data_IF_815803047813
#
_entry.id   IF_815803047813
#
_cell.length_a   1.000
_cell.length_b   1.000
_cell.length_c   1.000
_cell.angle_alpha   90.00
_cell.angle_beta   90.00
_cell.angle_gamma   90.00
#
_symmetry.space_group_name_H-M   'P 1'
#
loop_
_entity.id
_entity.type
_entity.pdbx_description
1 polymer ?
#
# COMPACT_ATOMS: atom_id res chain seq x y z
N UNK A 1 -1.06 -11.66 -8.99
CA UNK A 1 -0.89 -10.88 -8.25
C UNK A 1 0.59 -10.47 -7.12
N UNK A 2 0.44 -11.38 -6.28
CA UNK A 2 1.21 -11.66 -5.48
C UNK A 2 3.05 -11.26 -6.71
N UNK A 3 3.14 -12.29 -7.46
CA UNK A 3 4.23 -11.87 -8.35
C UNK A 3 4.30 -10.51 -8.74
N UNK A 4 3.46 -9.99 -9.09
CA UNK A 4 4.02 -8.39 -9.87
C UNK A 4 4.75 -7.55 -8.52
N UNK A 5 4.03 -7.67 -7.38
CA UNK A 5 4.46 -6.79 -6.08
C UNK A 5 5.74 -7.33 -5.91
N UNK A 6 6.26 -8.82 -5.68
CA UNK A 6 7.46 -9.50 -5.48
C UNK A 6 8.05 -8.65 -6.58
N UNK A 7 7.78 -8.64 -7.96
CA UNK A 7 9.18 -7.95 -8.79
C UNK A 7 9.10 -6.70 -8.54
N UNK A 8 8.10 -5.50 -8.25
CA UNK A 8 7.93 -4.47 -7.70
C UNK A 8 9.49 -3.99 -6.71
N UNK A 9 8.84 -4.85 -5.56
CA UNK A 9 10.25 -4.78 -4.43
C UNK A 9 11.50 -4.76 -4.51
N UNK A 10 11.29 -6.08 -5.12
CA UNK A 10 12.84 -6.63 -6.18
C UNK A 10 13.64 -5.53 -7.08
N UNK A 11 12.86 -4.43 -7.67
CA UNK A 11 12.94 -3.47 -7.95
C UNK A 11 13.11 -2.45 -7.74
N UNK A 12 12.98 -2.16 -6.58
CA UNK A 12 12.81 -0.94 -5.38
C UNK A 12 11.88 0.32 -6.52
N UNK A 13 10.79 -0.23 -7.28
CA UNK A 13 9.82 0.59 -7.88
C UNK A 13 8.54 0.66 -6.90
N UNK A 14 8.90 1.46 -5.55
CA UNK A 14 7.29 2.11 -4.94
C UNK A 14 6.11 2.63 -5.71
N UNK A 15 6.22 3.27 -7.04
CA UNK A 15 5.42 3.60 -7.25
C UNK A 15 4.73 2.46 -8.06
N UNK A 16 5.12 1.26 -8.85
CA UNK A 16 4.72 0.51 -9.05
C UNK A 16 3.91 -1.12 -8.18
N UNK A 17 4.58 -0.94 -6.85
CA UNK A 17 4.28 -1.33 -5.53
C UNK A 17 3.04 -0.90 -4.96
N UNK A 18 2.72 0.54 -5.09
CA UNK A 18 2.00 1.15 -4.47
C UNK A 18 1.00 0.88 -5.69
N UNK A 19 0.77 0.79 -6.48
CA UNK A 19 -0.28 0.27 -8.03
C UNK A 19 -0.82 -1.41 -7.62
N UNK A 20 0.45 -1.84 -7.12
CA UNK A 20 0.02 -3.00 -6.63
C UNK A 20 -0.54 -3.47 -5.53
N UNK A 21 -0.32 -2.79 -4.65
CA UNK A 21 -1.22 -2.84 -3.02
C UNK A 21 -2.86 -2.05 -3.60
N UNK A 22 -2.98 -1.00 -3.99
CA UNK A 22 -4.06 -0.40 -4.52
C UNK A 22 -5.15 -1.29 -5.16
N UNK A 23 -4.44 -2.34 -5.95
CA UNK A 23 -5.53 -3.58 -6.60
C UNK A 23 -5.27 -4.44 -5.83
N UNK A 24 -4.61 -4.67 -4.79
CA UNK A 24 -4.91 -5.49 -4.20
C UNK A 24 -6.12 -5.56 -3.17
N UNK A 25 -6.20 -3.89 -2.34
CA UNK A 25 -7.54 -4.04 -1.77
C UNK A 25 -8.33 -3.76 -2.49
N UNK A 26 -8.38 -3.48 -3.39
CA UNK A 26 -9.09 -3.34 -4.78
C UNK A 26 -10.33 -4.84 -4.69
N UNK A 27 -9.72 -5.43 -5.33
CA UNK A 27 -9.15 -6.90 -4.75
C UNK A 27 -9.70 -7.44 -3.73
N UNK A 28 -9.90 -7.32 -2.24
CA UNK A 28 -10.33 -7.64 -1.23
C UNK A 28 -11.87 -6.90 -0.87
N UNK A 29 -12.05 -5.84 -1.31
CA UNK A 29 -13.24 -5.17 -1.41
C UNK A 29 -14.07 -5.93 -2.12
N UNK A 30 -14.03 -6.24 -3.23
CA UNK A 30 -14.72 -7.64 -4.35
C UNK A 30 -15.18 -8.58 -3.81
N UNK A 31 -14.12 -9.29 -2.84
CA UNK A 31 -14.26 -10.64 -2.94
C UNK A 31 -15.20 -10.81 -1.64
N UNK A 32 -15.39 -9.44 -0.77
CA UNK A 32 -16.20 -8.79 0.48
C UNK A 32 -17.40 -8.97 0.30
N UNK A 33 -17.87 -8.47 -1.04
CA UNK A 33 -19.20 -7.94 -1.98
C UNK A 33 -19.71 -6.33 -1.57
N UNK A 34 -18.24 -5.63 -0.78
CA UNK A 34 -18.30 -4.56 -0.28
C UNK A 34 -18.26 -3.64 -2.03
N UNK A 35 -18.96 -2.97 -2.64
CA UNK A 35 -18.96 -2.67 -4.01
C UNK A 35 -18.70 -0.86 -3.71
N UNK A 36 -18.48 -0.32 -2.63
CA UNK A 36 -18.36 0.85 -2.38
C UNK A 36 -16.68 0.79 -2.30
N UNK A 37 -16.11 0.10 -1.25
CA UNK A 37 -14.35 0.08 -1.23
C UNK A 37 -13.75 -0.44 -2.32
N UNK A 38 -14.41 -1.14 -3.51
CA UNK A 38 -14.18 -1.64 -4.57
C UNK A 38 -14.03 -0.71 -5.26
N UNK A 39 -15.54 0.01 -5.60
CA UNK A 39 -15.22 1.66 -6.42
C UNK A 39 -13.82 2.19 -6.05
N UNK A 40 -13.96 2.70 -4.33
CA UNK A 40 -12.86 4.15 -4.20
C UNK A 40 -11.68 3.17 -4.55
N UNK A 41 -11.53 2.01 -4.09
CA UNK A 41 -9.76 1.92 -4.43
C UNK A 41 -9.35 1.61 -5.65
N UNK A 42 -10.25 0.97 -6.67
CA UNK A 42 -9.86 1.38 -7.73
C UNK A 42 -10.33 3.12 -8.58
N UNK A 43 -10.67 4.08 -7.71
CA UNK A 43 -10.22 5.02 -8.23
C UNK A 43 -8.89 5.91 -8.05
N UNK A 44 -8.50 4.88 -6.50
CA UNK A 44 -7.69 5.62 -6.30
C UNK A 44 -6.20 4.52 -6.80
N UNK A 45 -6.34 3.87 -7.40
CA UNK A 45 -5.46 3.10 -8.23
C UNK A 45 -5.61 3.81 -9.66
N UNK A 46 -6.20 4.36 -10.49
CA UNK A 46 -6.29 4.91 -11.98
C UNK A 46 -5.63 6.43 -11.75
N UNK A 47 -5.44 6.95 -10.60
CA UNK A 47 -4.72 8.31 -9.95
C UNK A 47 -3.75 8.16 -10.19
N UNK A 48 -3.31 8.88 -11.66
CA UNK A 48 -1.48 8.45 -12.06
C UNK A 48 -0.66 9.59 -10.74
N UNK A 49 -1.30 10.67 -10.72
CA UNK A 49 -0.65 11.95 -9.52
C UNK A 49 -0.04 11.32 -8.33
N UNK A 50 -1.32 10.27 -7.47
CA UNK A 50 -0.65 9.74 -6.10
C UNK A 50 -0.20 8.58 -6.59
N UNK A 51 0.10 8.36 -7.50
CA UNK A 51 0.88 6.59 -7.67
C UNK A 51 2.55 7.10 -8.18
N UNK A 52 2.12 8.24 -8.74
CA UNK A 52 3.97 8.46 -9.70
C UNK A 52 4.96 9.92 -8.79
N UNK A 53 4.00 9.93 -7.39
CA UNK A 53 4.98 11.04 -7.18
C UNK A 53 5.89 10.42 -5.86
N UNK A 54 7.39 10.43 -6.95
CA UNK A 54 8.59 9.85 -6.82
C UNK A 54 9.34 10.68 -5.42
N UNK A 55 8.75 11.85 -5.74
CA UNK A 55 9.70 12.54 -4.03
C UNK A 55 9.29 11.86 -2.87
N UNK A 56 8.24 11.25 -2.95
CA UNK A 56 7.32 10.77 -1.44
C UNK A 56 7.61 9.25 -1.58
N UNK A 57 8.93 8.85 -2.10
CA UNK A 57 8.94 7.04 -1.74
C UNK A 57 9.14 6.57 -0.43
N UNK A 58 8.48 5.91 0.32
CA UNK A 58 8.89 5.23 1.31
C UNK A 58 9.92 4.52 1.52
N UNK A 59 10.55 4.44 3.18
CA UNK A 59 11.54 3.75 3.01
C UNK A 59 11.63 1.70 2.54
N UNK A 60 12.43 1.64 1.93
CA UNK A 60 12.09 -0.06 1.76
C UNK A 60 11.80 -0.96 2.61
N UNK A 61 12.51 -0.69 3.56
CA UNK A 61 12.63 -2.09 4.78
C UNK A 61 10.57 -1.52 5.26
N UNK A 62 10.15 -0.78 5.36
CA UNK A 62 8.62 -0.38 5.55
C UNK A 62 7.88 -0.86 4.46
N UNK A 63 8.21 -0.65 3.16
CA UNK A 63 7.40 -1.51 2.06
C UNK A 63 7.82 -2.93 2.21
N UNK A 64 8.94 -3.77 2.18
CA UNK A 64 8.88 -4.97 2.18
C UNK A 64 8.11 -5.92 3.56
N UNK A 65 7.96 -4.87 4.73
CA UNK A 65 7.23 -5.14 5.62
C UNK A 65 5.90 -5.48 5.68
N UNK A 66 5.09 -4.32 4.94
CA UNK A 66 3.93 -4.49 4.97
C UNK A 66 3.66 -5.07 3.36
N UNK A 67 4.32 -6.11 2.53
CA UNK A 67 4.27 -7.11 1.61
C UNK A 67 4.12 -8.28 2.53
N UNK A 68 4.67 -8.33 3.55
CA UNK A 68 4.55 -9.84 4.35
C UNK A 68 3.58 -9.69 4.92
N UNK A 69 2.81 -8.60 5.55
CA UNK A 69 1.18 -8.97 6.07
C UNK A 69 0.34 -8.99 4.56
N UNK A 70 0.47 -8.41 4.19
CA UNK A 70 -0.28 -8.95 2.83
C UNK A 70 -0.56 -10.25 2.56
N UNK A 71 0.70 -11.15 2.33
CA UNK A 71 1.24 -12.44 2.03
C UNK A 71 0.22 -13.41 3.23
N UNK A 72 0.28 -12.56 4.29
CA UNK A 72 -0.59 -13.19 5.42
C UNK A 72 -1.89 -13.32 5.56
N UNK A 73 -2.56 -11.69 5.13
CA UNK A 73 -4.33 -11.89 4.96
C UNK A 73 -4.46 -12.68 3.73
N UNK A 74 -3.98 -12.97 2.66
CA UNK A 74 -4.09 -13.99 1.62
C UNK A 74 -4.12 -15.04 1.87
N UNK A 75 -2.73 -15.95 2.78
CA UNK A 75 -3.23 -16.88 3.17
C UNK A 75 -4.24 -17.33 4.35
N UNK A 76 -4.78 -16.70 5.05
CA UNK A 76 -5.73 -16.52 5.88
C UNK A 76 -7.52 -16.66 4.93
N UNK A 77 -7.14 -15.88 3.73
CA UNK A 77 -8.20 -15.79 3.27
C UNK A 77 -8.57 -17.15 2.73
N UNK A 78 -7.37 -17.73 1.77
CA UNK A 78 -7.18 -18.70 1.23
C UNK A 78 -7.87 -20.38 1.81
N UNK A 79 -7.75 -19.91 3.57
CA UNK A 79 -7.96 -20.81 5.05
C UNK A 79 -9.43 -20.75 5.29
N UNK A 80 -10.16 -19.70 5.07
CA UNK A 80 -11.57 -19.18 4.92
C UNK A 80 -11.25 -19.07 6.59
N UNK A 81 -10.85 -18.47 7.36
CA UNK A 81 -10.24 -17.98 8.33
C UNK A 81 -10.90 -16.55 8.54
N UNK A 82 -12.04 -16.38 8.95
CA UNK A 82 -12.69 -14.64 8.85
C UNK A 82 -12.11 -13.62 9.65
N UNK A 83 -11.93 -14.29 10.90
CA UNK A 83 -11.47 -14.34 12.36
C UNK A 83 -10.23 -13.67 11.91
N UNK A 84 -9.15 -14.38 11.14
CA UNK A 84 -7.81 -13.76 11.26
C UNK A 84 -7.54 -13.19 10.12
N UNK A 85 -8.34 -12.91 9.19
CA UNK A 85 -8.25 -11.88 7.86
C UNK A 85 -8.80 -10.75 8.84
N UNK A 86 -9.67 -10.38 9.31
CA UNK A 86 -10.46 -9.35 9.78
C UNK A 86 -8.89 -8.89 10.69
N UNK A 87 -8.25 -9.51 11.74
CA UNK A 87 -7.66 -9.20 12.47
C UNK A 87 -5.59 -8.55 11.75
N UNK A 88 -5.51 -9.25 10.98
CA UNK A 88 -4.55 -9.27 9.80
C UNK A 88 -4.61 -7.89 9.38
N UNK A 89 -5.75 -7.87 8.56
CA UNK A 89 -6.47 -6.28 7.79
C UNK A 89 -6.07 -4.91 8.85
N UNK A 90 -6.57 -4.98 9.99
CA UNK A 90 -6.35 -3.93 11.08
C UNK A 90 -4.86 -3.89 10.84
N UNK A 91 -4.50 -4.69 11.27
CA UNK A 91 -2.75 -4.69 11.02
C UNK A 91 -2.46 -3.83 9.83
N UNK A 92 -2.69 -4.48 8.89
CA UNK A 92 -2.31 -3.89 7.67
C UNK A 92 -2.53 -2.20 7.62
N UNK A 93 -3.83 -1.80 7.85
CA UNK A 93 -4.02 -0.55 8.02
C UNK A 93 -3.24 0.45 8.89
N UNK A 94 -2.90 -0.16 10.32
CA UNK A 94 -1.94 0.29 11.07
C UNK A 94 -0.69 0.74 10.46
N UNK A 95 -0.42 -0.77 10.07
CA UNK A 95 0.78 -0.48 9.26
C UNK A 95 1.07 0.85 7.78
N UNK A 96 0.23 0.60 7.42
CA UNK A 96 -0.14 1.74 6.54
C UNK A 96 0.08 3.17 7.29
N UNK A 97 -0.66 3.53 7.97
CA UNK A 97 -0.76 4.54 8.72
C UNK A 97 0.75 5.11 9.57
N UNK A 98 2.14 3.81 9.42
CA UNK A 98 3.31 4.39 9.82
C UNK A 98 4.09 4.91 8.82
N UNK A 99 3.73 3.78 7.50
CA UNK A 99 4.37 4.45 6.08
C UNK A 99 4.10 5.50 5.63
N UNK A 100 3.18 5.89 5.84
CA UNK A 100 2.41 7.17 5.37
C UNK A 100 3.52 8.45 6.22
N UNK A 101 3.91 7.64 7.39
CA UNK A 101 4.35 8.78 8.53
C UNK A 101 6.04 8.71 8.34
N UNK A 102 6.31 7.34 7.98
CA UNK A 102 7.62 7.55 7.52
C UNK A 102 8.47 7.48 5.71
N UNK A 103 6.82 8.72 5.04
CA UNK A 103 7.08 9.06 3.83
C UNK A 103 8.02 10.58 4.36
N UNK A 104 9.13 10.51 3.97
CA UNK A 104 9.79 12.18 4.27
C UNK A 104 8.70 13.55 3.78
N UNK A 105 8.22 14.29 4.64
CA UNK A 105 7.61 15.42 4.35
C UNK A 105 8.70 16.34 3.76
N UNK A 106 8.49 16.91 2.35
CA UNK A 106 9.05 18.14 1.51
C UNK A 106 8.98 18.75 2.54
N UNK A 107 9.61 19.64 3.73
CA UNK A 107 9.83 20.43 4.08
C UNK A 107 10.38 21.52 3.10
N UNK A 108 9.84 22.59 2.13
CA UNK A 108 10.10 22.97 0.99
C UNK A 108 10.82 24.32 1.62
N UNK A 109 12.18 24.68 0.65
CA UNK A 109 13.48 25.71 0.54
C UNK A 109 12.86 26.87 1.84
N UNK A 110 13.25 26.93 2.58
CA UNK A 110 13.42 27.96 3.85
C UNK A 110 13.35 29.10 3.05
N UNK A 111 12.82 29.84 2.96
CA UNK A 111 13.21 31.15 2.28
C UNK A 111 13.44 32.21 3.25
N UNK A 112 14.82 32.28 2.90
CA UNK A 112 15.44 33.39 3.97
C UNK A 112 16.47 32.96 4.72
N UNK A 113 17.74 32.39 3.84
CA UNK A 113 19.26 33.28 4.42
C UNK A 113 20.01 33.40 3.25
N UNK A 114 20.18 35.04 2.83
CA UNK A 114 21.06 35.69 2.51
C UNK A 114 20.68 37.05 3.18
N UNK A 115 21.52 37.93 2.85
CA UNK A 115 23.47 37.62 2.43
C UNK A 115 24.42 37.19 3.38
#
# INVERSE_FOLDING_TARGET
MTSGLSRALLHRDAGEAGRQFAGFYAELGRLAGNAYLSRVLTAIESDDGLVSDSSRVPQQHAVEAFFTQHVDVLQALRRGDSRRVVRLAQRCIRSFGHLVHATPSVVGPTPGAGP
#
